data_IF_915345674512
#
_entry.id   IF_915345674512
#
_cell.length_a   1.000
_cell.length_b   1.000
_cell.length_c   1.000
_cell.angle_alpha   90.00
_cell.angle_beta   90.00
_cell.angle_gamma   90.00
#
_symmetry.space_group_name_H-M   'P 1'
#
loop_
_entity.id
_entity.type
_entity.pdbx_description
1 polymer ?
#
# COMPACT_ATOMS: atom_id res chain seq x y z
N UNK A 1 26.24 7.26 8.84
CA UNK A 1 25.14 8.02 8.61
C UNK A 1 24.16 7.79 7.29
N UNK A 2 24.37 7.58 5.96
CA UNK A 2 23.86 7.19 5.56
C UNK A 2 23.41 6.02 5.35
N UNK A 3 23.90 4.95 5.88
CA UNK A 3 22.93 3.38 6.38
C UNK A 3 21.88 3.35 7.03
N UNK A 4 21.66 4.37 8.02
CA UNK A 4 20.64 4.70 9.12
C UNK A 4 19.60 5.37 8.41
N UNK A 5 20.24 6.68 7.48
CA UNK A 5 18.98 7.29 6.76
C UNK A 5 18.19 6.14 5.17
N UNK A 6 19.09 5.27 5.40
CA UNK A 6 18.19 4.55 3.76
C UNK A 6 17.69 3.29 5.05
N UNK A 7 17.54 3.19 6.04
CA UNK A 7 17.20 2.44 6.70
C UNK A 7 16.17 2.91 7.08
N UNK A 8 15.68 4.30 7.36
CA UNK A 8 14.31 5.10 7.91
C UNK A 8 13.74 5.37 6.25
N UNK A 9 14.17 5.30 5.37
CA UNK A 9 14.03 5.55 3.85
C UNK A 9 12.65 4.57 3.62
N UNK A 10 13.48 2.62 4.16
CA UNK A 10 12.76 1.57 4.44
C UNK A 10 11.86 1.54 5.66
N UNK A 11 12.02 2.10 6.55
CA UNK A 11 10.70 2.53 7.65
C UNK A 11 9.50 3.35 6.98
N UNK A 12 9.98 4.11 6.09
CA UNK A 12 8.95 5.41 5.74
C UNK A 12 8.16 3.82 4.34
N UNK A 13 8.97 3.72 3.65
CA UNK A 13 8.73 3.09 2.79
C UNK A 13 7.27 1.75 3.64
N UNK A 14 7.51 1.40 4.44
CA UNK A 14 6.42 0.50 4.71
C UNK A 14 5.73 0.97 5.63
N UNK A 15 5.88 1.85 6.24
CA UNK A 15 4.63 2.75 7.24
C UNK A 15 3.98 3.49 6.29
N UNK A 16 4.41 4.71 5.60
CA UNK A 16 4.26 5.67 4.72
C UNK A 16 3.00 4.72 4.10
N UNK A 17 3.89 4.38 2.93
CA UNK A 17 3.21 3.14 1.72
C UNK A 17 2.21 1.98 2.20
N UNK A 18 2.64 1.48 2.71
CA UNK A 18 2.14 -0.13 2.91
C UNK A 18 1.42 -0.14 4.17
N UNK A 19 0.82 0.77 5.11
CA UNK A 19 0.74 1.01 6.21
C UNK A 19 1.14 -0.31 7.27
N UNK A 20 2.50 -0.63 7.20
CA UNK A 20 2.98 -1.74 7.70
C UNK A 20 4.15 -1.42 8.88
N UNK A 21 3.81 -1.80 10.18
CA UNK A 21 4.74 -1.14 10.66
C UNK A 21 6.01 -1.82 10.94
N UNK A 22 7.33 -1.63 10.76
CA UNK A 22 8.41 -2.15 11.42
C UNK A 22 9.09 -2.07 12.61
N UNK A 23 10.69 -2.58 12.80
CA UNK A 23 11.08 -2.50 13.81
C UNK A 23 12.31 -2.28 13.33
N UNK A 24 12.96 -1.12 13.89
CA UNK A 24 14.70 -0.65 13.13
C UNK A 24 14.93 -1.51 14.09
N UNK A 25 16.37 -2.15 13.90
CA UNK A 25 17.63 -2.87 14.73
C UNK A 25 19.02 -3.37 13.96
N UNK A 26 19.70 -3.75 14.49
CA UNK A 26 21.07 -4.36 14.24
C UNK A 26 20.82 -5.71 14.26
N UNK A 27 21.77 -6.51 13.06
CA UNK A 27 21.59 -7.88 13.23
C UNK A 27 22.49 -8.27 13.98
N UNK A 28 22.30 -9.64 15.20
CA UNK A 28 23.51 -10.01 15.46
C UNK A 28 24.88 -10.30 14.67
N UNK A 29 25.70 -10.72 15.32
CA UNK A 29 27.28 -11.10 15.02
C UNK A 29 27.26 -12.49 13.80
N UNK A 30 26.00 -13.41 14.24
CA UNK A 30 25.81 -14.91 13.48
C UNK A 30 24.88 -14.48 12.40
N UNK A 31 23.97 -13.49 12.73
CA UNK A 31 23.52 -13.23 11.42
C UNK A 31 23.38 -11.70 10.72
N UNK A 32 24.40 -11.34 10.97
CA UNK A 32 24.88 -10.72 9.71
C UNK A 32 25.43 -10.65 8.82
N UNK A 33 25.26 -9.77 8.00
CA UNK A 33 26.07 -10.04 6.14
C UNK A 33 27.62 -10.64 6.44
N UNK A 34 28.16 -11.57 5.99
CA UNK A 34 29.06 -11.93 6.63
C UNK A 34 30.26 -11.36 5.75
N UNK A 35 30.35 -10.57 4.62
CA UNK A 35 31.07 -8.85 4.19
C UNK A 35 30.79 -7.84 4.73
N UNK A 36 29.94 -7.61 6.00
CA UNK A 36 29.54 -6.19 6.48
C UNK A 36 30.37 -5.86 7.70
N UNK A 37 30.69 -4.95 8.42
CA UNK A 37 31.33 -4.44 9.75
C UNK A 37 29.77 -4.44 10.35
N UNK A 38 28.71 -4.39 9.81
CA UNK A 38 27.59 -4.53 10.79
C UNK A 38 26.79 -4.21 9.71
N UNK A 39 25.42 -5.39 9.92
CA UNK A 39 24.04 -5.15 9.43
C UNK A 39 22.88 -4.38 10.01
N UNK A 40 22.23 -3.58 9.42
CA UNK A 40 21.23 -2.93 10.04
C UNK A 40 19.67 -3.70 9.05
N UNK A 41 18.62 -3.57 9.82
CA UNK A 41 17.19 -3.93 9.66
C UNK A 41 16.59 -3.56 9.94
N UNK A 42 15.58 -3.63 9.42
CA UNK A 42 13.99 -3.56 9.62
C UNK A 42 12.92 -5.06 9.26
N UNK A 43 12.68 -5.16 10.57
CA UNK A 43 11.54 -5.95 10.77
C UNK A 43 10.24 -6.18 10.84
N UNK A 44 9.67 -7.27 10.36
CA UNK A 44 8.43 -7.33 10.57
C UNK A 44 8.05 -8.37 11.04
N UNK A 45 6.45 -8.48 11.48
CA UNK A 45 5.89 -9.87 12.18
C UNK A 45 4.74 -10.00 11.65
N UNK A 46 4.10 -11.36 11.04
CA UNK A 46 2.67 -12.11 11.03
C UNK A 46 2.41 -12.39 11.73
N UNK A 47 1.47 -12.29 13.14
CA UNK A 47 0.53 -12.59 13.88
C UNK A 47 0.13 -13.78 13.54
N UNK A 48 -0.62 -14.18 12.31
CA UNK A 48 -1.21 -15.01 12.66
C UNK A 48 -0.58 -16.69 12.41
N UNK A 49 0.35 -16.37 11.80
CA UNK A 49 1.81 -17.78 11.86
C UNK A 49 2.95 -17.17 13.00
N UNK A 50 2.63 -16.14 13.75
CA UNK A 50 3.45 -16.44 14.91
C UNK A 50 5.28 -15.79 14.29
N UNK A 51 5.50 -15.80 13.48
CA UNK A 51 6.63 -15.72 12.22
C UNK A 51 6.52 -14.16 11.95
N UNK A 52 8.47 -13.60 13.06
CA UNK A 52 9.12 -12.13 12.28
C UNK A 52 9.55 -12.53 10.65
N UNK A 53 9.79 -11.67 10.24
CA UNK A 53 10.58 -11.54 8.55
C UNK A 53 11.15 -9.99 8.30
N UNK A 54 12.43 -10.50 7.92
CA UNK A 54 13.18 -9.11 7.52
C UNK A 54 12.59 -8.84 5.95
N UNK A 55 11.97 -7.47 6.45
CA UNK A 55 11.55 -6.54 5.33
C UNK A 55 12.46 -5.78 4.51
N UNK A 56 13.69 -5.41 5.11
CA UNK A 56 14.75 -4.62 4.23
C UNK A 56 15.93 -4.90 5.24
N UNK A 57 17.12 -4.09 4.07
CA UNK A 57 18.65 -4.54 5.18
C UNK A 57 19.36 -3.22 4.33
N UNK A 58 20.02 -2.80 5.31
CA UNK A 58 21.41 -1.99 5.17
C UNK A 58 22.59 -1.85 5.88
N UNK A 59 23.61 -2.03 5.15
CA UNK A 59 24.65 -2.84 5.77
C UNK A 59 25.86 -1.59 5.95
N UNK A 60 26.37 -1.78 6.61
CA UNK A 60 27.89 -0.85 6.61
C UNK A 60 28.71 -1.85 6.41
N UNK A 61 29.79 -2.09 5.01
CA UNK A 61 30.33 -2.68 4.79
C UNK A 61 32.12 -2.80 5.19
N UNK A 62 32.42 -1.22 5.56
CA UNK A 62 33.78 -0.68 6.07
C UNK A 62 34.04 -0.96 4.96
N UNK A 63 36.23 -1.40 5.03
CA UNK A 63 36.72 -1.08 3.64
C UNK A 63 37.15 -2.76 3.42
N UNK A 64 35.60 -3.86 3.57
CA UNK A 64 36.46 -5.25 3.74
C UNK A 64 36.06 -5.49 1.84
N UNK A 65 35.48 -5.05 1.45
CA UNK A 65 34.77 -5.56 -0.23
C UNK A 65 36.11 -4.20 -1.27
N UNK A 66 36.44 -3.03 -0.43
CA UNK A 66 37.48 -2.68 -0.45
C UNK A 66 39.09 -2.85 -0.87
N UNK A 67 39.26 -3.38 -0.24
CA UNK A 67 40.53 -4.47 0.08
C UNK A 67 40.40 -5.49 -0.67
N UNK A 68 39.35 -6.30 -1.00
CA UNK A 68 39.37 -7.47 -1.49
C UNK A 68 39.39 -7.09 -3.41
N UNK A 69 38.64 -5.72 -3.15
CA UNK A 69 38.46 -5.44 -5.41
C UNK A 69 39.61 -4.16 -5.47
N UNK A 70 40.48 -4.05 -4.36
CA UNK A 70 41.66 -2.94 -4.56
C UNK A 70 40.74 -1.46 -5.15
N UNK A 71 39.46 -1.39 -4.58
CA UNK A 71 38.92 -0.26 -4.63
C UNK A 71 39.82 1.48 -3.62
N UNK A 72 40.63 1.82 -4.15
CA UNK A 72 41.57 2.73 -3.59
C UNK A 72 41.36 4.36 -3.96
N UNK A 73 41.12 5.56 -3.18
CA UNK A 73 41.50 6.73 -3.84
C UNK A 73 42.44 6.92 -2.52
N UNK A 74 42.78 8.40 -3.27
CA UNK A 74 44.43 9.41 -2.49
C UNK A 74 43.33 10.33 -1.61
N UNK A 75 43.84 10.45 -0.61
CA UNK A 75 43.08 11.44 0.56
C UNK A 75 44.51 12.96 0.09
N UNK A 76 43.63 13.94 0.95
CA UNK A 76 44.13 15.32 0.78
C UNK A 76 45.64 15.17 1.23
N UNK A 77 46.14 14.10 1.41
CA UNK A 77 47.66 14.15 1.69
C UNK A 77 48.26 13.22 0.62
N UNK A 78 47.60 13.38 -0.46
CA UNK A 78 48.23 12.27 -1.51
C UNK A 78 48.99 10.77 -1.03
N UNK A 79 47.45 10.15 0.37
CA UNK A 79 47.97 8.98 0.50
C UNK A 79 46.76 7.75 0.37
N UNK A 80 47.11 7.00 -0.44
CA UNK A 80 46.19 5.97 -0.26
C UNK A 80 45.87 5.68 0.75
N UNK A 81 44.11 5.31 -0.15
CA UNK A 81 43.66 5.16 1.60
C UNK A 81 42.33 4.05 0.49
N UNK A 82 41.84 2.58 1.66
CA UNK A 82 40.16 2.17 1.08
C UNK A 82 38.86 3.40 0.79
N UNK A 83 38.32 3.02 0.22
CA UNK A 83 36.88 3.49 0.22
C UNK A 83 35.96 2.88 1.60
N UNK A 84 34.94 3.73 2.45
CA UNK A 84 34.09 3.38 2.76
C UNK A 84 32.84 2.72 2.34
N UNK A 85 32.30 1.49 2.47
CA UNK A 85 31.38 0.89 1.31
C UNK A 85 30.15 0.65 2.15
N UNK A 86 29.05 1.11 1.65
CA UNK A 86 27.44 0.57 2.05
C UNK A 86 26.95 0.01 1.06
N UNK A 87 26.28 -1.55 1.09
CA UNK A 87 25.09 -1.57 0.59
C UNK A 87 23.67 -1.78 0.71
N UNK A 88 22.46 -1.84 0.07
CA UNK A 88 21.12 -1.97 0.86
C UNK A 88 20.21 -2.74 -0.25
N UNK A 89 18.93 -3.38 0.57
CA UNK A 89 17.92 -3.72 -0.46
C UNK A 89 16.95 -4.14 0.25
N UNK A 90 15.47 -3.73 -0.82
CA UNK A 90 14.54 -3.84 -0.57
C UNK A 90 13.85 -4.79 -1.73
N UNK A 91 12.95 -5.66 -1.34
CA UNK A 91 12.60 -6.70 -1.81
C UNK A 91 10.83 -6.31 -2.76
N UNK A 92 10.02 -7.01 -3.55
CA UNK A 92 9.05 -7.46 -3.40
C UNK A 92 8.27 -8.56 -2.71
N UNK A 93 9.05 -8.85 -1.60
CA UNK A 93 8.69 -9.27 -0.34
C UNK A 93 7.94 -8.43 0.15
N UNK A 94 7.97 -6.98 0.59
CA UNK A 94 7.09 -6.00 0.88
C UNK A 94 6.04 -6.22 0.41
N UNK A 95 5.33 -6.19 -0.86
CA UNK A 95 3.94 -7.04 -1.24
C UNK A 95 3.25 -8.07 -0.14
N UNK A 96 4.31 -9.19 -0.08
CA UNK A 96 3.69 -10.24 0.79
C UNK A 96 3.36 -9.83 2.09
N UNK A 97 4.33 -9.10 2.53
CA UNK A 97 4.36 -8.90 3.54
C UNK A 97 2.86 -7.57 4.03
N UNK A 98 2.88 -6.67 3.27
CA UNK A 98 1.14 -5.87 3.20
C UNK A 98 0.25 -6.90 3.29
N UNK A 99 0.46 -7.69 2.23
CA UNK A 99 -1.27 -8.83 2.14
C UNK A 99 -1.37 -9.28 3.29
N UNK A 100 -0.10 -10.28 3.65
CA UNK A 100 -0.45 -10.85 5.23
C UNK A 100 -0.76 -9.85 6.50
N UNK A 101 -0.22 -8.37 6.40
CA UNK A 101 -0.64 -7.81 7.18
C UNK A 101 -1.88 -7.46 7.67
N UNK A 102 -2.86 -6.83 6.35
CA UNK A 102 -3.94 -6.03 6.37
C UNK A 102 -4.99 -7.27 5.59
N UNK A 103 -4.82 -8.25 4.69
CA UNK A 103 -6.00 -9.38 4.33
C UNK A 103 -6.66 -10.07 5.45
N UNK A 104 -8.20 -10.12 4.77
CA UNK A 104 -8.98 -11.02 5.96
C UNK A 104 -9.70 -11.65 5.55
N UNK A 105 -10.57 -12.47 5.85
CA UNK A 105 -11.56 -13.81 5.53
C UNK A 105 -12.20 -13.55 3.99
N UNK A 106 -12.31 -11.96 3.51
CA UNK A 106 -13.35 -11.59 2.32
C UNK A 106 -12.25 -11.48 1.33
N UNK A 107 -10.66 -11.47 1.77
CA UNK A 107 -9.41 -11.55 0.11
C UNK A 107 -8.80 -10.21 1.06
N UNK A 108 -8.37 -9.58 -0.04
CA UNK A 108 -7.16 -8.43 -0.16
C UNK A 108 -7.99 -7.18 0.76
N UNK A 109 -7.07 -6.55 1.68
CA UNK A 109 -7.50 -5.26 1.78
C UNK A 109 -6.42 -4.49 1.59
N UNK A 110 -6.11 -3.17 0.76
CA UNK A 110 -5.11 -2.68 0.12
C UNK A 110 -5.38 -1.30 1.53
N UNK A 111 -3.89 -0.89 1.12
CA UNK A 111 -3.79 0.20 1.75
C UNK A 111 -3.91 1.48 0.64
N UNK A 112 -4.88 2.63 0.72
CA UNK A 112 -4.85 3.13 -0.45
C UNK A 112 -3.85 3.77 -1.39
N UNK A 113 -2.82 4.22 -0.33
CA UNK A 113 -1.60 4.74 -1.18
C UNK A 113 -1.17 3.90 -2.30
N UNK A 114 -1.55 2.56 -2.29
CA UNK A 114 -1.02 1.41 -3.32
C UNK A 114 -1.96 0.60 -4.01
N UNK A 115 -3.47 1.28 -3.57
CA UNK A 115 -4.75 0.96 -4.63
C UNK A 115 -4.38 0.89 -5.75
N UNK A 116 -4.67 0.69 -6.97
CA UNK A 116 -4.94 1.18 -7.92
C UNK A 116 -6.38 1.97 -8.19
N UNK A 117 -7.40 1.73 -7.91
CA UNK A 117 -8.27 2.14 -7.86
C UNK A 117 -8.78 2.46 -6.17
N UNK A 118 -9.20 3.67 -6.08
CA UNK A 118 -9.63 3.89 -4.49
C UNK A 118 -10.77 4.16 -4.01
N UNK A 119 -11.63 3.96 -4.77
CA UNK A 119 -13.08 3.58 -5.05
C UNK A 119 -13.74 2.93 -6.11
N UNK A 120 -14.80 2.16 -5.70
CA UNK A 120 -15.26 1.51 -6.93
C UNK A 120 -17.31 1.96 -6.57
N UNK A 121 -17.32 2.27 -7.69
CA UNK A 121 -19.02 2.65 -7.70
C UNK A 121 -19.88 1.91 -8.33
N UNK A 122 -21.17 1.36 -7.63
CA UNK A 122 -21.95 0.41 -7.83
C UNK A 122 -23.11 0.82 -7.81
N UNK A 123 -23.96 0.41 -8.60
CA UNK A 123 -25.44 1.06 -9.01
C UNK A 123 -26.39 -0.58 -8.52
N UNK A 124 -27.06 -0.20 -7.32
CA UNK A 124 -28.08 -0.76 -6.94
C UNK A 124 -29.20 -0.57 -7.73
N UNK A 125 -29.82 -1.37 -8.71
CA UNK A 125 -30.37 -1.80 -9.49
C UNK A 125 -31.71 -2.58 -9.36
N UNK A 126 -33.22 -1.99 -9.53
CA UNK A 126 -34.35 -2.85 -9.07
C UNK A 126 -34.96 -3.15 -10.43
N UNK A 127 -36.09 -4.09 -10.93
CA UNK A 127 -36.70 -4.09 -11.91
C UNK A 127 -37.76 -2.74 -12.28
N UNK A 128 -38.12 -2.20 -11.44
CA UNK A 128 -38.92 -0.62 -11.76
C UNK A 128 -38.28 0.53 -11.84
N UNK A 129 -36.82 0.49 -12.02
CA UNK A 129 -35.15 1.71 -11.50
C UNK A 129 -35.62 2.18 -12.92
N UNK A 130 -35.38 3.71 -13.23
CA UNK A 130 -34.90 4.01 -14.39
C UNK A 130 -33.42 4.35 -13.77
N UNK A 131 -32.96 3.32 -15.01
CA UNK A 131 -31.44 2.93 -15.08
C UNK A 131 -30.45 4.06 -15.54
N UNK A 132 -31.15 4.86 -16.60
CA UNK A 132 -30.18 6.12 -16.89
C UNK A 132 -30.13 7.02 -16.24
N UNK A 133 -31.09 7.42 -15.11
CA UNK A 133 -30.55 8.42 -14.11
C UNK A 133 -29.83 8.09 -13.46
N UNK A 134 -30.14 6.56 -12.46
CA UNK A 134 -28.75 6.10 -11.95
C UNK A 134 -27.36 6.68 -12.55
N UNK A 135 -27.11 6.14 -13.76
CA UNK A 135 -26.12 5.55 -14.50
C UNK A 135 -25.06 6.66 -14.61
N UNK A 136 -26.50 8.08 -14.76
CA UNK A 136 -25.67 9.26 -14.87
C UNK A 136 -25.07 9.90 -13.69
N UNK A 137 -25.82 9.64 -12.34
CA UNK A 137 -25.73 10.25 -11.39
C UNK A 137 -24.15 9.12 -10.87
N UNK A 138 -24.54 8.46 -10.82
CA UNK A 138 -22.40 7.80 -10.89
C UNK A 138 -22.02 8.15 -11.69
N UNK A 139 -21.87 8.29 -13.06
CA UNK A 139 -20.87 9.24 -13.86
C UNK A 139 -20.80 10.06 -13.39
N UNK A 140 -21.35 11.26 -12.70
CA UNK A 140 -21.13 12.59 -12.19
C UNK A 140 -20.36 12.59 -11.00
N UNK A 141 -20.62 11.55 -10.02
CA UNK A 141 -19.73 11.03 -8.64
C UNK A 141 -18.12 10.32 -9.19
N UNK A 142 -18.45 9.81 -10.06
CA UNK A 142 -16.92 9.56 -11.01
C UNK A 142 -15.88 10.60 -11.81
N UNK A 143 -17.02 11.23 -12.46
CA UNK A 143 -16.34 12.86 -12.53
C UNK A 143 -15.67 13.34 -11.39
N UNK A 144 -15.71 13.63 -10.23
CA UNK A 144 -16.15 14.33 -9.24
C UNK A 144 -14.66 13.81 -8.56
N UNK A 145 -14.65 12.79 -8.80
CA UNK A 145 -13.70 11.98 -8.27
C UNK A 145 -12.43 11.86 -8.72
N UNK A 146 -12.31 11.58 -10.33
CA UNK A 146 -11.10 11.63 -11.16
C UNK A 146 -10.72 12.95 -11.28
N UNK A 147 -11.41 14.27 -11.01
CA UNK A 147 -11.27 15.86 -11.59
C UNK A 147 -10.31 15.87 -10.35
N UNK A 148 -10.64 15.07 -9.07
CA UNK A 148 -9.76 15.03 -8.20
C UNK A 148 -8.60 14.63 -7.62
N UNK A 149 -8.18 14.08 -8.96
CA UNK A 149 -7.13 12.71 -8.88
C UNK A 149 -7.26 11.55 -8.28
N UNK A 150 -8.39 11.20 -7.77
CA UNK A 150 -8.93 10.09 -7.39
C UNK A 150 -9.50 9.20 -7.60
N UNK A 151 -8.28 8.42 -8.72
CA UNK A 151 -9.01 7.18 -9.34
C UNK A 151 -9.69 6.31 -9.33
N UNK A 152 -11.29 5.98 -9.51
CA UNK A 152 -11.86 5.25 -9.47
C UNK A 152 -12.40 4.43 -10.36
N UNK A 153 -13.39 3.37 -10.09
CA UNK A 153 -14.01 2.43 -11.72
C UNK A 153 -14.94 2.39 -10.60
N UNK A 154 -16.38 2.67 -12.29
CA UNK A 154 -17.53 2.68 -12.33
C UNK A 154 -18.14 0.88 -13.08
N UNK A 155 -18.36 0.37 -11.96
CA UNK A 155 -19.00 -0.81 -12.14
C UNK A 155 -20.29 -1.08 -12.70
N UNK A 156 -20.25 -0.86 -14.23
CA UNK A 156 -21.99 -0.77 -15.09
C UNK A 156 -22.71 -2.35 -15.55
N UNK A 157 -21.78 -3.32 -15.14
CA UNK A 157 -21.94 -4.81 -15.52
C UNK A 157 -23.51 -5.16 -15.35
N UNK A 158 -24.25 -5.42 -16.47
CA UNK A 158 -25.88 -5.06 -16.53
C UNK A 158 -25.68 -7.42 -15.77
N UNK A 159 -24.97 -7.91 -16.38
CA UNK A 159 -25.15 -9.79 -16.21
C UNK A 159 -24.85 -9.90 -14.15
N UNK A 160 -23.91 -9.22 -13.76
CA UNK A 160 -24.24 -9.55 -12.15
C UNK A 160 -24.50 -8.50 -11.12
N UNK A 161 -25.16 -9.37 -9.91
CA UNK A 161 -26.44 -8.43 -9.41
C UNK A 161 -25.13 -7.56 -8.58
N UNK A 162 -25.66 -6.29 -7.69
CA UNK A 162 -24.91 -5.69 -6.45
C UNK A 162 -24.61 -6.43 -5.62
N UNK A 163 -24.58 -7.23 -4.93
CA UNK A 163 -24.20 -8.39 -4.25
C UNK A 163 -22.95 -9.09 -4.80
N UNK A 164 -22.84 -9.54 -5.90
CA UNK A 164 -21.67 -10.12 -6.78
C UNK A 164 -20.93 -9.27 -6.92
N UNK A 165 -21.40 -7.67 -7.46
CA UNK A 165 -20.08 -6.96 -7.58
C UNK A 165 -19.25 -6.60 -6.08
N UNK A 166 -20.20 -6.51 -4.70
CA UNK A 166 -19.69 -6.40 -3.79
C UNK A 166 -18.58 -7.27 -3.31
N UNK A 167 -18.65 -8.64 -3.66
CA UNK A 167 -17.94 -9.49 -3.39
C UNK A 167 -16.77 -9.11 -4.11
N UNK A 168 -16.51 -9.21 -5.22
CA UNK A 168 -15.93 -9.03 -6.77
C UNK A 168 -14.61 -8.12 -6.23
N UNK A 169 -15.31 -7.10 -5.74
CA UNK A 169 -13.95 -5.95 -5.59
C UNK A 169 -13.63 -6.17 -4.13
N UNK A 170 -14.39 -6.47 -2.82
CA UNK A 170 -14.25 -6.78 -1.36
C UNK A 170 -12.77 -7.81 -1.54
N UNK A 171 -12.59 -8.82 -2.46
CA UNK A 171 -11.91 -9.66 -2.57
C UNK A 171 -10.74 -9.25 -3.21
N UNK A 172 -10.72 -7.87 -4.42
CA UNK A 172 -9.94 -7.28 -4.82
C UNK A 172 -9.49 -6.03 -3.36
N UNK A 173 -9.79 -5.87 -2.91
CA UNK A 173 -9.29 -4.84 -1.83
C UNK A 173 -9.34 -3.26 -2.32
N UNK A 174 -10.72 -3.50 -3.06
CA UNK A 174 -10.36 -1.57 -3.35
C UNK A 174 -10.90 -1.18 -1.71
N UNK A 175 -10.51 0.24 -1.59
CA UNK A 175 -10.39 0.49 -0.09
C UNK A 175 -11.87 1.21 0.19
N UNK A 176 -12.40 1.39 -0.74
CA UNK A 176 -14.06 2.33 -0.52
C UNK A 176 -14.61 1.92 -1.65
N UNK A 177 -16.31 1.09 -1.27
CA UNK A 177 -17.02 0.93 -2.11
C UNK A 177 -18.18 2.66 -2.01
N UNK A 178 -18.75 3.17 -3.18
CA UNK A 178 -19.95 3.80 -3.49
C UNK A 178 -21.07 3.53 -4.16
N UNK A 179 -21.84 3.07 -3.02
CA UNK A 179 -23.55 2.51 -3.38
C UNK A 179 -24.18 3.41 -3.44
N UNK A 180 -24.77 3.45 -5.01
CA UNK A 180 -25.71 4.41 -5.35
C UNK A 180 -27.18 3.48 -6.00
N UNK A 181 -27.92 3.69 -4.87
CA UNK A 181 -29.60 3.14 -5.28
C UNK A 181 -30.60 4.25 -5.68
N UNK A 182 -31.68 4.15 -5.75
CA UNK A 182 -33.08 4.92 -6.49
C UNK A 182 -33.20 6.17 -5.34
N UNK A 183 -33.23 5.66 -4.14
CA UNK A 183 -33.09 6.40 -2.41
C UNK A 183 -32.11 7.33 -2.54
N UNK A 184 -30.72 7.39 -2.94
CA UNK A 184 -29.84 7.93 -2.69
C UNK A 184 -29.78 8.77 -3.62
N UNK A 185 -30.12 8.80 -5.08
CA UNK A 185 -30.43 9.94 -5.96
C UNK A 185 -31.81 10.72 -5.49
N UNK A 186 -32.62 10.10 -5.52
CA UNK A 186 -33.61 10.99 -4.59
C UNK A 186 -33.60 11.61 -3.49
N UNK A 187 -32.38 11.79 -2.73
CA UNK A 187 -32.28 12.55 -1.81
C UNK A 187 -30.43 13.37 -1.56
N UNK A 188 -30.20 13.38 -2.50
CA UNK A 188 -29.32 14.08 -3.44
C UNK A 188 -27.53 13.19 -2.47
N UNK A 189 -27.31 11.86 -2.85
CA UNK A 189 -26.90 11.51 -1.21
C UNK A 189 -25.80 9.70 -2.06
N UNK A 190 -24.97 9.42 -1.50
CA UNK A 190 -24.50 8.07 -1.70
C UNK A 190 -24.39 7.64 -0.68
N UNK A 191 -23.97 6.03 -0.78
CA UNK A 191 -23.40 5.08 0.71
C UNK A 191 -22.11 4.90 0.60
N UNK A 192 -20.86 5.15 0.84
CA UNK A 192 -19.70 5.12 0.89
C UNK A 192 -19.70 3.65 1.87
N UNK A 193 -19.06 2.43 1.77
CA UNK A 193 -18.68 1.42 2.28
C UNK A 193 -16.79 1.02 2.60
N UNK A 194 -16.46 1.06 3.60
CA UNK A 194 -14.97 1.19 4.17
C UNK A 194 -14.64 -0.47 3.73
N UNK A 195 -13.54 -0.66 3.56
CA UNK A 195 -13.27 -2.16 3.15
C UNK A 195 -12.58 -2.87 4.27
N UNK A 196 -12.10 -2.12 5.12
CA UNK A 196 -11.40 -2.73 6.36
C UNK A 196 -12.12 -3.44 7.50
N UNK A 197 -13.35 -2.33 7.54
CA UNK A 197 -14.16 -2.78 8.87
C UNK A 197 -15.67 -2.92 8.43
N UNK A 198 -15.94 -2.78 6.81
CA UNK A 198 -17.08 -2.87 6.41
C UNK A 198 -18.40 -1.69 7.04
N UNK A 199 -17.66 -0.52 7.41
CA UNK A 199 -18.66 0.72 7.81
C UNK A 199 -19.15 1.23 6.77
N UNK A 200 -20.52 1.64 6.97
CA UNK A 200 -21.59 2.50 6.04
C UNK A 200 -21.36 3.91 6.68
N UNK A 201 -21.37 4.86 5.46
CA UNK A 201 -21.60 6.25 5.83
C UNK A 201 -22.42 7.15 4.93
N UNK A 202 -23.20 7.73 4.98
CA UNK A 202 -24.27 8.32 4.06
C UNK A 202 -23.77 9.71 4.22
N UNK A 203 -23.32 10.25 2.82
CA UNK A 203 -22.17 10.95 1.98
C UNK A 203 -23.39 11.93 1.31
N UNK A 204 -23.32 13.45 1.10
CA UNK A 204 -24.22 14.55 0.42
C UNK A 204 -23.50 13.98 -0.82
N UNK A 205 -23.98 14.78 -1.67
CA UNK A 205 -23.10 14.68 -3.02
C UNK A 205 -22.29 15.61 -3.15
N UNK A 206 -22.00 16.57 -2.51
CA UNK A 206 -21.04 17.85 -2.35
C UNK A 206 -20.34 17.74 -1.92
N UNK A 207 -20.60 16.26 -0.51
CA UNK A 207 -19.38 16.33 0.62
C UNK A 207 -18.35 14.88 0.05
N UNK A 208 -18.70 14.54 -1.03
CA UNK A 208 -18.13 13.38 -1.88
C UNK A 208 -16.87 13.41 -2.38
N UNK A 209 -16.30 14.61 -1.79
CA UNK A 209 -14.67 14.97 -1.69
C UNK A 209 -14.03 15.53 -0.89
N UNK A 210 -14.95 15.97 0.81
CA UNK A 210 -14.99 16.41 1.89
C UNK A 210 -14.71 15.00 2.90
#
# INVERSE_FOLDING_TARGET
>A
KLVFDILDLYRRWYEEYLAVPIIKGLKSEGEKFAGANFTSTAEAFISENGRAIQAATSHYLGTNFAKMFKIEYEDENEIKQYVHQTSWGCTTRSIGIMIMTHSDDKGLVLPPNVSKYKAVIVPILYKTTDENTIYSYCKEIEKVLKSSQINCIFDDRDLYSPGYKFNHWELRGIPIRIEVGPKDVQSNSCVFVRRDNNEKIHVKKESVLL
#
